data_IF_916620845895
#
_entry.id   IF_916620845895
#
_cell.length_a   1.000
_cell.length_b   1.000
_cell.length_c   1.000
_cell.angle_alpha   90.00
_cell.angle_beta   90.00
_cell.angle_gamma   90.00
#
_symmetry.space_group_name_H-M   'P 1'
#
loop_
_entity.id
_entity.type
_entity.pdbx_description
1 polymer ?
#
# COMPACT_ATOMS: atom_id res chain seq x y z
N UNK A 1 -10.73 -29.37 28.14
CA UNK A 1 -10.24 -28.23 27.41
C UNK A 1 -11.21 -27.44 26.92
N UNK A 2 -10.90 -26.09 27.15
CA UNK A 2 -12.11 -25.23 27.77
C UNK A 2 -12.22 -24.54 25.98
N UNK A 3 -13.50 -24.46 26.05
CA UNK A 3 -14.10 -24.33 24.39
C UNK A 3 -14.20 -22.71 24.01
N UNK A 4 -13.28 -21.89 24.69
CA UNK A 4 -13.08 -20.13 24.65
C UNK A 4 -13.47 -19.97 23.20
N UNK A 5 -14.34 -19.06 22.61
CA UNK A 5 -14.39 -18.54 21.53
C UNK A 5 -14.67 -16.92 21.28
N UNK A 6 -14.21 -16.46 20.36
CA UNK A 6 -14.34 -14.68 20.27
C UNK A 6 -15.64 -14.39 19.44
N UNK A 7 -16.04 -13.61 19.82
CA UNK A 7 -17.38 -12.96 19.30
C UNK A 7 -16.86 -11.58 18.53
N UNK A 8 -17.17 -11.06 17.25
CA UNK A 8 -16.45 -9.94 16.29
C UNK A 8 -16.26 -9.03 16.81
N UNK A 9 -17.18 -8.19 18.36
CA UNK A 9 -17.16 -7.36 19.23
C UNK A 9 -15.24 -7.55 20.22
N UNK A 10 -14.78 -8.56 19.71
CA UNK A 10 -13.45 -9.23 20.51
C UNK A 10 -14.06 -10.09 22.18
N UNK A 11 -15.00 -9.95 22.68
CA UNK A 11 -15.65 -10.65 23.50
C UNK A 11 -15.35 -12.14 23.84
N UNK A 12 -14.36 -12.80 24.74
CA UNK A 12 -14.36 -14.17 25.08
C UNK A 12 -15.39 -14.69 25.40
N UNK A 13 -15.81 -16.21 25.35
CA UNK A 13 -17.09 -16.67 25.61
C UNK A 13 -16.58 -18.19 25.49
N UNK A 14 -17.70 -18.79 26.77
CA UNK A 14 -17.25 -20.41 26.72
C UNK A 14 -18.63 -20.72 25.43
N UNK A 15 -18.23 -21.13 24.71
CA UNK A 15 -18.92 -22.17 23.25
C UNK A 15 -20.19 -23.31 24.03
N UNK A 16 -19.43 -23.53 24.99
CA UNK A 16 -20.20 -24.99 25.47
C UNK A 16 -21.08 -23.89 26.55
N UNK A 17 -20.83 -23.45 27.20
CA UNK A 17 -22.45 -22.64 27.96
C UNK A 17 -23.19 -21.87 27.28
N UNK A 18 -22.91 -20.81 26.50
CA UNK A 18 -23.30 -19.87 25.48
C UNK A 18 -23.55 -20.23 23.99
N UNK A 19 -23.43 -21.47 23.55
CA UNK A 19 -23.49 -21.98 22.39
C UNK A 19 -23.02 -20.89 21.13
N UNK A 20 -23.24 -20.35 20.65
CA UNK A 20 -22.93 -19.64 19.48
C UNK A 20 -23.46 -17.96 19.46
N UNK A 21 -24.01 -17.74 20.82
CA UNK A 21 -24.55 -16.64 21.02
C UNK A 21 -23.37 -15.93 21.83
N UNK A 22 -22.98 -14.90 21.97
CA UNK A 22 -22.09 -13.84 23.18
C UNK A 22 -23.04 -13.10 23.81
N UNK A 23 -22.38 -13.83 25.33
CA UNK A 23 -23.61 -13.47 26.50
C UNK A 23 -23.38 -11.91 26.95
N UNK A 24 -22.36 -11.24 26.11
CA UNK A 24 -22.24 -9.89 26.38
C UNK A 24 -23.01 -8.78 25.69
N UNK A 25 -22.61 -9.72 24.42
CA UNK A 25 -23.58 -8.76 23.75
C UNK A 25 -24.63 -9.32 22.38
N UNK A 26 -25.13 -10.16 22.67
CA UNK A 26 -26.43 -11.01 22.56
C UNK A 26 -26.34 -11.14 20.80
N UNK A 27 -25.04 -11.52 20.31
CA UNK A 27 -24.59 -11.43 18.57
C UNK A 27 -24.58 -13.00 18.73
N UNK A 28 -25.36 -13.24 17.82
CA UNK A 28 -25.66 -14.52 17.07
C UNK A 28 -23.95 -14.97 16.08
N UNK A 29 -23.72 -15.83 16.06
CA UNK A 29 -21.96 -16.38 15.27
C UNK A 29 -22.30 -17.71 14.84
N UNK A 30 -23.99 -18.30 14.22
CA UNK A 30 -24.11 -19.43 13.83
C UNK A 30 -23.70 -18.77 12.09
N UNK A 31 -24.16 -17.87 11.44
CA UNK A 31 -23.74 -17.63 10.27
C UNK A 31 -22.20 -17.49 10.09
N UNK A 32 -21.87 -18.09 10.16
CA UNK A 32 -20.30 -19.10 9.03
C UNK A 32 -21.03 -19.52 8.30
N UNK A 33 -21.54 -18.68 7.19
CA UNK A 33 -21.09 -19.67 5.57
C UNK A 33 -19.44 -19.38 5.98
N UNK A 34 -18.73 -19.92 6.29
CA UNK A 34 -17.24 -20.08 5.78
C UNK A 34 -17.13 -20.03 4.35
N UNK A 35 -17.45 -19.33 3.50
CA UNK A 35 -17.39 -19.27 2.00
C UNK A 35 -15.83 -20.20 1.89
N UNK A 36 -15.94 -20.85 1.86
CA UNK A 36 -14.87 -21.91 1.16
C UNK A 36 -15.04 -21.36 -0.08
N UNK A 37 -14.46 -20.63 -0.75
CA UNK A 37 -14.56 -20.04 -1.84
C UNK A 37 -13.48 -21.66 -2.62
N UNK A 38 -13.64 -23.08 -2.44
CA UNK A 38 -12.80 -23.63 -3.40
C UNK A 38 -13.09 -22.89 -4.75
N UNK A 39 -11.97 -22.42 -4.80
CA UNK A 39 -11.04 -21.87 -6.59
C UNK A 39 -10.90 -23.51 -7.25
N UNK A 40 -11.49 -23.88 -8.35
CA UNK A 40 -10.92 -24.45 -9.00
C UNK A 40 -8.97 -24.20 -9.80
N UNK A 41 -8.44 -25.03 -9.58
CA UNK A 41 -6.92 -24.70 -9.85
C UNK A 41 -7.11 -23.81 -11.25
N UNK A 42 -7.73 -24.83 -12.50
CA UNK A 42 -7.88 -23.91 -13.30
C UNK A 42 -8.28 -23.14 -13.59
N UNK A 43 -9.39 -22.90 -12.46
CA UNK A 43 -10.42 -21.44 -12.43
C UNK A 43 -9.46 -19.93 -12.38
N UNK A 44 -8.30 -20.47 -10.68
CA UNK A 44 -7.31 -20.00 -10.33
C UNK A 44 -6.33 -19.48 -11.37
N UNK A 45 -5.77 -20.39 -11.92
CA UNK A 45 -4.90 -20.17 -13.36
C UNK A 45 -4.98 -19.23 -14.19
N UNK A 46 -6.10 -19.53 -14.86
CA UNK A 46 -6.99 -18.82 -15.70
C UNK A 46 -7.50 -16.68 -15.18
N UNK A 47 -7.70 -16.91 -13.68
CA UNK A 47 -8.02 -15.21 -13.31
C UNK A 47 -6.40 -15.03 -13.00
N UNK A 48 -5.33 -15.93 -12.89
CA UNK A 48 -3.73 -15.19 -12.74
C UNK A 48 -2.97 -14.81 -14.10
N UNK A 49 -3.70 -15.52 -15.43
CA UNK A 49 -3.10 -15.02 -16.72
C UNK A 49 -4.08 -13.65 -16.20
N UNK A 50 -5.09 -13.43 -16.59
CA UNK A 50 -6.55 -12.16 -16.81
C UNK A 50 -5.52 -10.97 -15.81
N UNK A 51 -4.81 -11.18 -15.43
CA UNK A 51 -4.17 -10.03 -14.38
C UNK A 51 -3.38 -8.97 -15.37
N UNK A 52 -3.49 -8.08 -16.01
CA UNK A 52 -2.98 -7.27 -16.88
C UNK A 52 -2.19 -6.49 -15.65
N UNK A 53 -0.71 -7.16 -15.59
CA UNK A 53 0.62 -6.34 -14.86
C UNK A 53 0.73 -4.90 -15.29
N UNK A 54 0.87 -3.77 -15.04
CA UNK A 54 0.86 -2.24 -15.61
C UNK A 54 2.73 -2.82 -15.67
N UNK A 55 2.68 -1.91 -16.68
CA UNK A 55 4.68 -1.92 -16.75
C UNK A 55 5.14 -1.04 -16.00
N UNK A 56 6.42 -1.10 -15.12
CA UNK A 56 7.13 -0.51 -14.45
C UNK A 56 8.05 0.66 -15.44
N UNK A 57 7.74 1.99 -14.71
CA UNK A 57 8.13 3.02 -14.90
C UNK A 57 9.21 3.57 -14.39
N UNK A 58 9.63 3.40 -12.83
CA UNK A 58 10.73 3.78 -12.41
C UNK A 58 10.25 3.30 -10.87
N UNK A 59 11.36 3.01 -10.06
CA UNK A 59 11.18 2.74 -8.76
C UNK A 59 11.32 3.54 -7.74
N UNK A 60 10.64 3.55 -6.28
CA UNK A 60 11.21 4.10 -5.30
C UNK A 60 12.15 3.12 -4.36
N UNK A 61 12.78 3.05 -3.57
CA UNK A 61 13.79 2.15 -2.60
C UNK A 61 14.37 2.66 -1.79
N UNK A 62 14.07 2.42 -0.66
CA UNK A 62 13.80 2.07 0.96
C UNK A 62 15.34 3.02 1.08
N UNK A 63 15.56 3.60 1.71
CA UNK A 63 17.28 3.65 1.61
C UNK A 63 17.41 4.01 2.91
N UNK A 64 16.44 4.14 3.95
CA UNK A 64 16.24 4.50 5.13
C UNK A 64 15.13 4.34 6.05
N UNK A 65 14.80 3.86 7.27
CA UNK A 65 13.95 3.29 7.91
C UNK A 65 13.17 2.31 8.14
N UNK A 66 12.04 1.92 8.28
CA UNK A 66 11.30 0.25 8.96
C UNK A 66 11.52 -0.69 7.45
N UNK A 67 11.18 -0.04 6.12
CA UNK A 67 11.06 -0.76 4.95
C UNK A 67 12.80 -0.60 3.85
N UNK A 68 13.81 -0.42 4.99
CA UNK A 68 15.15 -0.62 4.40
C UNK A 68 15.57 -1.22 3.22
N UNK A 69 15.53 -1.16 2.15
CA UNK A 69 15.80 -2.01 1.35
C UNK A 69 14.61 -2.50 0.50
N UNK A 70 13.45 -2.19 0.42
CA UNK A 70 12.69 -2.89 0.18
C UNK A 70 12.51 -1.46 -1.34
N UNK A 71 11.94 -2.16 -2.27
CA UNK A 71 11.75 -1.63 -3.63
C UNK A 71 10.49 -1.50 -3.96
N UNK A 72 9.54 -0.14 -4.14
CA UNK A 72 8.16 0.31 -4.86
C UNK A 72 7.95 0.67 -6.32
N UNK A 73 7.48 -0.26 -7.13
CA UNK A 73 6.97 -0.03 -8.28
C UNK A 73 6.51 1.28 -8.68
N UNK A 74 6.91 1.72 -9.61
CA UNK A 74 5.82 3.31 -10.18
C UNK A 74 5.25 2.73 -11.40
N UNK A 75 4.41 2.84 -11.78
CA UNK A 75 3.37 2.92 -12.95
C UNK A 75 3.16 4.14 -13.61
N UNK A 76 2.44 4.11 -15.16
CA UNK A 76 2.39 5.48 -15.48
C UNK A 76 0.71 5.96 -14.52
N UNK A 77 1.23 7.13 -14.82
CA UNK A 77 -0.25 7.86 -13.83
C UNK A 77 0.13 8.20 -12.95
N UNK A 78 -0.97 8.60 -11.73
CA UNK A 78 -0.54 8.64 -10.83
C UNK A 78 -0.50 7.40 -10.08
N UNK A 79 0.77 7.39 -8.75
CA UNK A 79 0.97 6.54 -7.53
C UNK A 79 0.42 7.40 -6.71
N UNK A 80 -0.23 7.06 -5.53
CA UNK A 80 -0.84 6.95 -4.58
C UNK A 80 -0.08 6.67 -3.55
N UNK A 81 0.69 7.44 -2.60
CA UNK A 81 1.37 6.76 -1.57
C UNK A 81 0.99 7.17 -0.26
N UNK A 82 1.23 6.45 0.65
CA UNK A 82 0.51 6.25 2.03
C UNK A 82 0.82 4.77 2.71
N UNK A 83 0.33 4.27 3.79
CA UNK A 83 0.23 3.16 4.34
C UNK A 83 -0.54 2.47 4.55
N UNK A 84 -2.21 2.89 4.22
CA UNK A 84 -2.91 2.14 3.80
C UNK A 84 -3.12 0.97 2.69
N UNK A 85 -3.93 -0.05 2.99
CA UNK A 85 -3.33 -0.89 1.30
C UNK A 85 -4.46 -0.80 0.11
N UNK A 86 -5.30 0.80 0.48
CA UNK A 86 -6.08 1.61 -0.52
C UNK A 86 -5.21 2.43 -1.41
N UNK A 87 -3.87 2.40 -0.97
CA UNK A 87 -2.36 2.67 -1.77
C UNK A 87 -1.80 2.73 -2.81
N UNK A 88 -1.68 3.24 -3.64
CA UNK A 88 -0.50 2.72 -4.48
C UNK A 88 0.37 2.19 -4.25
N UNK A 89 1.12 3.00 -3.67
CA UNK A 89 2.41 2.16 -2.91
C UNK A 89 2.09 2.68 -2.01
N UNK A 90 2.23 1.51 -0.92
CA UNK A 90 1.94 1.11 0.46
C UNK A 90 3.14 1.47 1.13
N UNK A 91 3.40 2.03 2.18
CA UNK A 91 4.51 2.06 3.52
C UNK A 91 4.22 1.65 4.44
N UNK A 92 4.49 0.55 5.05
CA UNK A 92 4.17 -0.05 6.03
C UNK A 92 5.46 0.11 7.25
N UNK A 93 5.05 0.36 8.76
CA UNK A 93 6.30 0.26 9.56
C UNK A 93 6.16 2.18 10.20
N UNK A 94 6.30 3.20 8.69
CA UNK A 94 6.36 4.24 9.23
C UNK A 94 5.35 5.44 10.08
N UNK A 95 5.00 5.40 11.28
CA UNK A 95 4.12 6.32 11.53
C UNK A 95 3.70 7.38 11.27
N UNK A 96 5.04 8.08 10.95
CA UNK A 96 4.35 9.82 10.51
C UNK A 96 4.41 9.89 9.05
N UNK A 97 4.72 8.94 8.46
CA UNK A 97 3.74 8.59 7.20
C UNK A 97 2.26 8.56 7.15
N UNK A 98 1.41 9.64 6.17
CA UNK A 98 0.10 9.17 6.07
C UNK A 98 -0.62 8.37 6.40
N UNK A 99 -1.58 8.12 6.53
CA UNK A 99 -2.49 6.60 5.88
C UNK A 99 -2.97 7.02 4.79
N UNK A 100 -3.22 7.69 4.26
CA UNK A 100 -3.76 8.14 2.86
C UNK A 100 -3.20 9.39 2.06
N UNK A 101 -2.63 9.32 0.68
CA UNK A 101 -2.40 10.53 0.40
C UNK A 101 -1.53 11.07 0.83
N UNK A 102 -0.45 10.78 1.50
CA UNK A 102 1.05 11.30 1.93
C UNK A 102 1.42 12.24 1.09
N UNK A 103 1.77 11.49 -0.28
CA UNK A 103 2.60 12.38 -1.16
C UNK A 103 1.63 11.40 -2.86
N UNK A 104 1.54 12.12 -3.95
CA UNK A 104 1.39 11.28 -5.12
C UNK A 104 2.86 11.75 -6.05
N UNK A 105 3.29 10.36 -6.20
CA UNK A 105 4.21 10.36 -7.99
C UNK A 105 3.53 9.78 -8.85
N UNK A 106 3.70 11.49 -9.59
CA UNK A 106 2.61 10.74 -10.86
C UNK A 106 3.67 10.83 -12.40
N UNK A 107 4.01 9.36 -12.85
CA UNK A 107 5.02 9.43 -13.87
C UNK A 107 3.69 9.26 -15.65
N UNK A 108 4.58 10.69 -15.65
CA UNK A 108 4.18 11.14 -17.35
C UNK A 108 4.14 10.50 -18.57
N UNK A 109 3.16 9.85 -19.19
CA UNK A 109 3.47 8.73 -20.59
C UNK A 109 3.70 9.60 -21.88
N UNK A 110 4.12 10.98 -21.97
CA UNK A 110 4.02 11.62 -22.89
C UNK A 110 5.81 12.41 -22.41
N UNK A 111 6.23 12.83 -21.45
CA UNK A 111 7.26 13.22 -21.56
C UNK A 111 8.01 12.57 -20.62
N UNK A 112 7.83 11.06 -20.40
CA UNK A 112 8.69 9.84 -19.60
C UNK A 112 9.30 10.22 -17.90
N UNK A 113 8.44 11.47 -17.80
CA UNK A 113 9.44 11.91 -16.36
C UNK A 113 8.71 11.84 -15.49
N UNK A 114 9.13 11.50 -13.78
CA UNK A 114 8.07 11.38 -12.53
C UNK A 114 8.16 12.70 -11.92
N UNK A 115 7.13 13.07 -11.39
CA UNK A 115 6.61 14.11 -10.84
C UNK A 115 6.25 13.88 -9.45
N UNK A 116 6.73 14.93 -8.55
CA UNK A 116 6.71 14.25 -7.20
C UNK A 116 5.99 15.54 -7.01
N UNK A 117 4.49 15.51 -6.22
CA UNK A 117 3.19 16.07 -5.65
C UNK A 117 2.67 16.24 -4.45
N UNK A 118 3.18 17.25 -3.70
CA UNK A 118 2.32 17.23 -2.49
C UNK A 118 0.97 17.26 -2.10
N UNK A 119 0.18 16.82 -1.22
CA UNK A 119 -1.10 16.98 -1.49
C UNK A 119 -1.67 17.29 -0.29
N UNK A 120 -3.04 18.31 -0.60
CA UNK A 120 -3.48 18.70 0.49
C UNK A 120 -3.93 17.68 1.94
N UNK A 121 -3.62 18.66 3.03
CA UNK A 121 -3.50 17.50 4.35
C UNK A 121 -2.59 15.90 4.31
N UNK A 122 -2.07 16.24 2.78
CA UNK A 122 -0.56 15.06 3.54
C UNK A 122 0.35 15.87 4.43
N UNK A 123 1.37 14.62 4.22
CA UNK A 123 2.46 15.06 4.96
C UNK A 123 3.24 15.90 4.44
N UNK A 124 4.68 16.39 5.09
CA UNK A 124 5.96 17.03 5.08
C UNK A 124 6.44 16.12 4.14
N UNK A 125 6.65 16.71 2.86
CA UNK A 125 7.58 15.36 2.26
C UNK A 125 8.86 16.71 1.73
N UNK A 126 10.13 16.00 1.68
CA UNK A 126 11.42 16.69 1.41
C UNK A 126 11.73 15.59 -0.34
N UNK A 127 12.55 16.93 -0.86
CA UNK A 127 13.48 16.34 -1.79
C UNK A 127 15.01 17.02 -1.61
N UNK A 128 15.58 15.82 -1.55
CA UNK A 128 17.01 15.95 -1.15
C UNK A 128 17.45 16.99 -0.34
N UNK A 129 16.83 16.52 1.01
CA UNK A 129 16.39 17.38 2.44
C UNK A 129 16.01 19.04 2.15
N UNK A 130 15.28 19.06 0.88
CA UNK A 130 14.58 20.42 1.23
C UNK A 130 13.27 20.49 0.52
N UNK A 131 11.97 20.38 2.50
CA UNK A 131 10.78 20.60 1.65
C UNK A 131 10.03 21.46 0.74
N UNK A 132 9.14 20.38 0.13
CA UNK A 132 8.56 20.39 -1.70
C UNK A 132 6.99 21.27 -1.17
N UNK A 133 6.81 21.80 -1.89
CA UNK A 133 5.52 22.56 -1.26
C UNK A 133 4.63 22.35 -2.80
N UNK A 134 5.07 22.43 -3.73
CA UNK A 134 4.87 22.33 -5.37
C UNK A 134 5.42 21.00 -6.12
N UNK A 135 4.54 20.70 -7.43
CA UNK A 135 4.95 19.48 -7.61
C UNK A 135 6.53 20.17 -7.89
N UNK A 136 6.92 18.92 -8.13
CA UNK A 136 8.52 18.84 -8.38
C UNK A 136 9.05 17.91 -9.54
N UNK A 137 9.52 18.04 -10.73
CA UNK A 137 10.15 17.02 -11.28
C UNK A 137 11.63 16.52 -10.88
N UNK A 138 11.52 14.84 -10.82
CA UNK A 138 12.47 13.77 -10.32
C UNK A 138 13.49 13.79 -11.07
N UNK A 139 14.50 13.99 -10.68
CA UNK A 139 15.60 13.24 -11.44
C UNK A 139 16.43 11.26 -10.84
N UNK A 140 17.13 11.02 -11.46
CA UNK A 140 17.46 9.39 -11.07
C UNK A 140 18.68 9.85 -9.72
N UNK A 141 18.19 9.01 -8.78
CA UNK A 141 18.87 9.67 -7.73
C UNK A 141 18.50 10.14 -6.71
N UNK A 142 17.55 11.00 -6.97
CA UNK A 142 17.03 12.00 -6.19
C UNK A 142 16.63 11.07 -4.85
N UNK A 143 16.99 11.91 -3.41
CA UNK A 143 16.50 11.44 -2.27
C UNK A 143 15.11 11.86 -1.93
N UNK A 144 13.91 10.99 -1.52
CA UNK A 144 12.70 11.47 -0.89
C UNK A 144 12.60 10.91 0.39
N UNK A 145 12.33 12.17 1.45
CA UNK A 145 12.16 11.89 2.21
C UNK A 145 10.48 11.86 2.82
N UNK A 146 10.11 11.14 3.48
CA UNK A 146 8.41 11.22 3.79
C UNK A 146 8.66 10.50 5.18
N UNK A 147 7.78 11.35 6.17
CA UNK A 147 7.83 10.62 7.50
C UNK A 147 9.22 10.83 8.10
N UNK A 148 10.17 9.42 8.63
CA UNK A 148 11.09 9.25 9.04
C UNK A 148 11.73 8.49 8.47
N UNK A 149 11.41 8.13 7.05
CA UNK A 149 11.91 7.39 5.87
C UNK A 149 12.64 7.82 4.88
N UNK A 150 14.03 7.24 4.11
CA UNK A 150 14.08 8.26 2.93
C UNK A 150 14.11 6.92 2.30
N UNK A 151 14.10 7.50 0.88
CA UNK A 151 13.76 6.79 -0.59
C UNK A 151 14.36 7.42 -1.50
N UNK A 152 15.24 6.30 -2.41
CA UNK A 152 15.55 6.78 -3.47
C UNK A 152 14.87 6.46 -4.89
N UNK A 153 14.62 7.47 -5.92
CA UNK A 153 14.01 7.80 -7.11
C UNK A 153 14.83 6.65 -8.01
N UNK A 154 14.47 5.55 -8.85
CA UNK A 154 15.56 5.21 -9.82
C UNK A 154 14.09 5.19 -11.06
N UNK A 155 14.43 6.08 -12.34
CA UNK A 155 14.17 5.78 -13.25
C UNK A 155 14.48 4.90 -14.39
N UNK A 156 13.12 4.14 -14.56
CA UNK A 156 13.29 3.11 -15.72
C UNK A 156 13.69 3.63 -17.55
N UNK A 157 12.14 4.27 -17.63
CA UNK A 157 11.56 4.70 -18.29
C UNK A 157 12.05 6.70 -18.56
N UNK A 158 12.59 6.42 -19.81
CA UNK A 158 12.98 7.98 -20.53
C UNK A 158 13.88 7.87 -21.84
N UNK A 159 14.51 8.84 -21.62
CA UNK A 159 15.19 8.97 -23.38
C UNK A 159 15.94 7.59 -23.85
N UNK A 160 16.24 6.64 -23.21
CA UNK A 160 16.78 5.03 -23.23
C UNK A 160 15.81 4.52 -23.45
N UNK A 161 14.76 4.58 -23.04
CA UNK A 161 13.70 3.28 -22.74
C UNK A 161 11.99 3.92 -22.43
N UNK A 162 11.07 3.02 -23.57
CA UNK A 162 9.61 3.56 -23.15
C UNK A 162 9.53 1.92 -23.31
N UNK A 163 8.00 1.41 -23.00
CA UNK A 163 7.36 0.24 -23.08
C UNK A 163 6.48 0.76 -24.50
#
# INVERSE_FOLDING_TARGET
MGNLIRCKNGHMFSKRRYGNICPYCNMDMTERKEIEESFDDEELEESLIRIKTKPVCAWLVCIKGPRYGKDYRVVFGKNYIGRTDAMDIQIIGDNAIKQENHAILSFDERDLEGTLICTEGGGITYLNGKAVYTPQVLETYDVITMGESEFLYIALCGKQFSW
#
